data_IF_362912602135
#
_entry.id   IF_362912602135
#
_cell.length_a   1.000
_cell.length_b   1.000
_cell.length_c   1.000
_cell.angle_alpha   90.00
_cell.angle_beta   90.00
_cell.angle_gamma   90.00
#
_symmetry.space_group_name_H-M   'P 1'
#
loop_
_entity.id
_entity.type
_entity.pdbx_description
1 polymer ?
#
# COMPACT_ATOMS: atom_id res chain seq x y z
N UNK A 1 18.58 37.69 42.94
CA UNK A 1 17.47 37.37 42.02
C UNK A 1 17.94 35.65 42.64
N UNK A 2 16.33 34.93 43.08
CA UNK A 2 16.55 34.16 43.74
C UNK A 2 17.15 32.38 43.79
N UNK A 3 18.07 31.83 44.38
CA UNK A 3 18.46 30.42 44.58
C UNK A 3 17.14 29.59 44.02
N UNK A 4 15.75 30.09 44.57
CA UNK A 4 14.68 29.25 44.40
C UNK A 4 14.55 29.32 43.01
N UNK A 5 14.79 29.84 41.74
CA UNK A 5 13.89 30.32 40.45
C UNK A 5 15.19 28.99 39.53
N UNK A 6 16.72 28.83 40.13
CA UNK A 6 17.73 28.20 39.26
C UNK A 6 16.76 26.33 39.35
N UNK A 7 17.01 26.31 40.85
CA UNK A 7 16.45 24.70 41.29
C UNK A 7 15.10 24.48 40.45
N UNK A 8 14.27 25.31 39.85
CA UNK A 8 12.72 25.06 39.89
C UNK A 8 13.28 24.87 38.44
N UNK A 9 14.03 25.89 37.75
CA UNK A 9 14.39 25.63 36.01
C UNK A 9 14.86 24.18 35.81
N UNK A 10 15.69 23.64 36.43
CA UNK A 10 16.69 22.88 36.66
C UNK A 10 15.60 21.22 36.86
N UNK A 11 14.65 21.59 37.79
CA UNK A 11 13.78 20.57 37.69
C UNK A 11 12.57 20.43 36.80
N UNK A 12 12.41 21.69 36.17
CA UNK A 12 11.24 21.61 34.55
C UNK A 12 12.44 20.95 33.79
N UNK A 13 13.55 21.01 33.50
CA UNK A 13 14.53 20.41 32.60
C UNK A 13 14.21 18.36 33.28
N UNK A 14 14.98 18.19 34.16
CA UNK A 14 15.17 17.25 34.57
C UNK A 14 13.55 16.52 34.75
N UNK A 15 12.68 17.00 35.00
CA UNK A 15 11.07 16.42 34.76
C UNK A 15 10.77 16.03 33.25
N UNK A 16 11.51 16.90 32.18
CA UNK A 16 11.05 16.64 30.89
C UNK A 16 11.79 15.50 30.62
N UNK A 17 12.86 15.44 30.84
CA UNK A 17 14.15 14.65 30.29
C UNK A 17 13.68 13.00 30.92
N UNK A 18 13.21 13.20 31.90
CA UNK A 18 12.99 12.01 32.61
C UNK A 18 11.18 11.36 32.25
N UNK A 19 10.30 12.34 32.29
CA UNK A 19 8.95 11.52 31.58
C UNK A 19 9.25 11.66 29.89
N UNK A 20 10.20 11.68 29.14
CA UNK A 20 10.48 11.51 27.99
C UNK A 20 11.13 9.96 27.88
N UNK A 21 11.90 9.28 29.57
CA UNK A 21 12.51 8.39 29.18
C UNK A 21 12.14 7.71 30.33
N UNK A 22 11.01 7.87 31.03
CA UNK A 22 10.54 6.96 32.46
C UNK A 22 9.90 5.53 31.42
N UNK A 23 8.50 5.84 30.66
CA UNK A 23 8.00 5.14 29.92
C UNK A 23 9.11 3.63 29.41
N UNK A 24 10.62 3.92 29.08
CA UNK A 24 11.22 2.87 28.54
C UNK A 24 11.85 2.69 29.55
N UNK A 25 12.45 3.13 30.61
CA UNK A 25 12.79 2.77 31.59
C UNK A 25 12.36 1.49 32.54
N UNK A 26 10.97 2.04 32.99
CA UNK A 26 10.24 0.84 33.26
C UNK A 26 9.34 -0.16 32.58
N UNK A 27 9.61 0.10 31.39
CA UNK A 27 8.99 -1.47 30.33
C UNK A 27 10.40 -2.09 30.72
N UNK A 28 11.75 -1.82 30.72
CA UNK A 28 12.79 -2.90 30.89
C UNK A 28 12.76 -3.63 32.49
N UNK A 29 12.06 -2.99 33.36
CA UNK A 29 12.43 -3.36 34.57
C UNK A 29 11.49 -4.90 34.27
N UNK A 30 10.37 -4.60 33.62
CA UNK A 30 9.05 -5.38 33.86
C UNK A 30 9.21 -6.21 32.61
N UNK A 31 9.79 -6.61 32.00
CA UNK A 31 10.05 -7.40 30.42
C UNK A 31 9.25 -6.87 29.54
N UNK A 32 8.51 -5.80 29.63
CA UNK A 32 7.30 -5.38 28.97
C UNK A 32 8.74 -4.91 27.70
N UNK A 33 7.49 -4.74 26.19
CA UNK A 33 8.60 -4.18 25.57
C UNK A 33 8.18 -2.86 25.17
N UNK A 34 9.28 -2.35 24.70
CA UNK A 34 8.84 -0.85 24.51
C UNK A 34 8.06 -0.44 23.61
N UNK A 35 7.80 0.57 23.94
CA UNK A 35 6.40 0.98 22.58
C UNK A 35 7.02 1.41 21.08
N UNK A 36 8.31 1.53 20.95
CA UNK A 36 9.27 0.73 19.40
C UNK A 36 9.19 -0.42 19.50
N UNK A 37 9.50 -1.41 20.12
CA UNK A 37 9.70 -2.70 19.74
C UNK A 37 8.23 -3.23 19.12
N UNK A 38 7.21 -2.54 20.34
CA UNK A 38 5.98 -2.50 19.26
C UNK A 38 5.70 -2.68 18.38
N UNK A 39 6.33 -1.35 17.96
CA UNK A 39 5.59 -1.25 16.60
C UNK A 39 6.72 -1.33 15.57
N UNK A 40 8.01 -2.23 15.87
CA UNK A 40 8.51 -2.88 14.65
C UNK A 40 7.93 -3.83 14.57
N UNK A 41 7.68 -4.39 15.95
CA UNK A 41 7.01 -5.87 15.83
C UNK A 41 5.80 -6.04 15.19
N UNK A 42 4.62 -4.71 15.21
CA UNK A 42 3.94 -4.46 14.34
C UNK A 42 3.94 -4.31 12.62
N UNK A 43 5.00 -3.30 12.37
CA UNK A 43 5.41 -3.55 11.51
C UNK A 43 6.00 -4.59 10.48
N UNK A 44 6.84 -5.51 10.85
CA UNK A 44 7.19 -6.68 10.67
C UNK A 44 5.98 -7.58 10.55
N UNK A 45 4.83 -7.75 11.14
CA UNK A 45 3.84 -8.68 10.87
C UNK A 45 2.99 -8.06 9.54
N UNK A 46 3.01 -6.36 9.60
CA UNK A 46 2.15 -6.11 8.21
C UNK A 46 2.99 -6.17 7.19
N UNK A 47 4.66 -6.31 7.46
CA UNK A 47 5.37 -6.71 5.76
C UNK A 47 5.03 -8.28 5.69
N UNK A 48 5.06 -9.14 6.72
CA UNK A 48 4.99 -10.01 6.17
C UNK A 48 3.41 -10.82 5.49
N UNK A 49 2.62 -10.00 6.05
CA UNK A 49 0.97 -10.45 5.27
C UNK A 49 1.00 -9.64 3.87
N UNK A 50 1.58 -8.64 3.60
CA UNK A 50 1.61 -8.27 2.45
C UNK A 50 1.41 -9.48 1.57
N UNK A 51 2.45 -10.76 1.56
CA UNK A 51 2.79 -12.00 0.27
C UNK A 51 1.54 -12.74 0.53
N UNK A 52 0.40 -12.68 1.22
CA UNK A 52 -0.36 -13.39 1.94
C UNK A 52 -1.67 -13.33 0.95
N UNK A 53 -2.32 -14.55 0.18
CA UNK A 53 -3.34 -14.32 -0.79
C UNK A 53 -4.52 -13.92 -0.15
N UNK A 54 -4.61 -12.48 -0.41
CA UNK A 54 -5.93 -11.39 0.40
C UNK A 54 -7.04 -11.50 -0.81
N UNK A 55 -8.20 -11.75 -0.14
CA UNK A 55 -9.38 -11.22 -0.59
C UNK A 55 -9.79 -10.03 -0.57
N UNK A 56 -10.39 -8.98 -1.82
CA UNK A 56 -10.25 -7.95 -1.68
C UNK A 56 -10.61 -6.75 -0.36
N UNK A 57 -11.59 -7.71 0.10
CA UNK A 57 -12.14 -6.80 1.87
C UNK A 57 -11.00 -6.97 2.46
N UNK A 58 -10.25 -8.04 2.98
CA UNK A 58 -8.83 -8.65 3.44
C UNK A 58 -7.48 -7.65 3.31
N UNK A 59 -7.86 -6.97 1.83
CA UNK A 59 -6.33 -5.97 1.69
C UNK A 59 -6.80 -4.18 2.16
N UNK A 60 -7.98 -4.08 1.71
CA UNK A 60 -8.68 -2.60 2.32
C UNK A 60 -8.33 -2.79 3.55
N UNK A 61 -8.42 -3.50 4.84
CA UNK A 61 -8.12 -3.80 6.10
C UNK A 61 -7.09 -3.52 6.18
N UNK A 62 -5.93 -4.44 5.28
CA UNK A 62 -4.13 -4.08 5.21
C UNK A 62 -4.18 -3.05 5.34
N UNK A 63 -4.32 -2.35 3.97
CA UNK A 63 -4.36 -0.91 3.31
C UNK A 63 -4.48 0.00 4.94
N UNK A 64 -5.49 -0.07 5.41
CA UNK A 64 -5.56 0.80 6.59
C UNK A 64 -4.97 0.71 7.79
N UNK A 65 -4.67 -0.59 8.21
CA UNK A 65 -3.31 -0.95 9.16
C UNK A 65 -1.94 -0.25 9.06
N UNK A 66 -1.54 -0.09 7.93
CA UNK A 66 -0.75 0.28 7.19
C UNK A 66 -0.74 1.70 7.66
N UNK A 67 -1.71 2.65 6.96
CA UNK A 67 -1.64 4.04 7.03
C UNK A 67 -2.10 4.28 8.51
N UNK A 68 -2.88 3.55 9.51
CA UNK A 68 -2.87 4.18 10.86
C UNK A 68 -1.40 4.09 11.65
N UNK A 69 -0.61 2.80 11.21
CA UNK A 69 0.38 2.89 11.57
C UNK A 69 1.54 4.00 11.11
N UNK A 70 1.48 4.28 10.32
CA UNK A 70 2.27 5.55 9.54
C UNK A 70 1.92 6.75 10.36
N UNK A 71 0.68 6.65 10.21
CA UNK A 71 -0.08 8.62 11.03
C UNK A 71 0.22 8.24 12.21
N UNK A 72 0.43 7.26 13.20
CA UNK A 72 0.42 7.09 14.42
C UNK A 72 2.02 7.31 15.10
N UNK A 73 3.37 6.23 14.21
CA UNK A 73 4.37 7.11 14.05
C UNK A 73 5.21 8.52 13.46
N UNK A 74 4.21 8.56 12.52
CA UNK A 74 4.25 10.17 12.41
C UNK A 74 4.28 11.08 13.25
N UNK A 75 3.36 10.68 13.62
CA UNK A 75 2.93 12.01 15.02
C UNK A 75 3.62 11.51 16.12
N UNK A 76 4.13 10.40 16.53
CA UNK A 76 4.87 10.29 17.40
C UNK A 76 6.30 10.41 17.60
N UNK A 77 6.83 10.35 15.98
CA UNK A 77 8.07 12.05 15.47
C UNK A 77 7.86 12.83 15.86
N UNK A 78 6.91 13.72 16.04
CA UNK A 78 7.22 14.95 15.86
C UNK A 78 6.98 15.08 17.28
N UNK A 79 5.99 14.45 18.42
CA UNK A 79 6.20 14.71 19.33
C UNK A 79 7.66 14.68 19.67
N UNK A 80 8.56 13.60 19.56
CA UNK A 80 9.63 13.64 20.22
C UNK A 80 10.85 14.54 19.62
N UNK A 81 10.25 15.31 18.40
CA UNK A 81 11.16 16.45 17.85
C UNK A 81 11.18 17.67 18.47
N UNK A 82 9.58 17.82 18.92
CA UNK A 82 9.33 19.04 20.16
C UNK A 82 9.83 18.91 20.94
N UNK A 83 9.78 17.97 21.67
CA UNK A 83 10.54 17.69 23.22
C UNK A 83 11.58 17.64 22.84
N UNK A 84 12.48 17.35 22.12
CA UNK A 84 13.94 17.27 21.95
C UNK A 84 13.92 19.21 21.83
N UNK A 85 13.79 19.74 20.61
CA UNK A 85 13.88 21.17 20.78
C UNK A 85 13.36 21.77 22.02
N UNK A 86 12.72 21.74 22.65
CA UNK A 86 12.05 22.00 24.08
C UNK A 86 13.76 21.86 25.06
N UNK A 87 13.86 20.71 25.15
CA UNK A 87 15.06 20.65 26.20
C UNK A 87 16.27 21.34 25.79
N UNK A 88 16.74 20.80 24.51
CA UNK A 88 17.50 22.22 24.11
C UNK A 88 17.48 23.68 24.64
N UNK A 89 16.31 24.35 24.35
CA UNK A 89 16.21 25.92 24.19
C UNK A 89 16.48 26.05 25.90
N UNK A 90 15.82 25.06 26.51
CA UNK A 90 16.04 25.35 28.26
C UNK A 90 17.46 25.10 28.59
N UNK A 91 18.11 23.72 28.45
CA UNK A 91 19.35 23.51 28.36
C UNK A 91 19.99 24.98 28.08
N UNK A 92 20.01 25.48 26.78
CA UNK A 92 20.84 26.79 26.72
C UNK A 92 20.58 27.95 27.35
N UNK A 93 19.22 27.88 27.75
CA UNK A 93 18.94 29.08 29.03
C UNK A 93 18.95 29.00 30.08
N UNK A 94 19.46 27.73 30.32
CA UNK A 94 20.06 27.45 31.91
C UNK A 94 21.82 27.37 32.15
N UNK A 95 22.52 27.25 30.86
CA UNK A 95 23.61 27.52 30.60
C UNK A 95 24.09 28.91 30.53
N UNK A 96 23.13 29.76 29.74
CA UNK A 96 23.00 31.08 29.83
C UNK A 96 23.10 31.74 31.36
N UNK A 97 22.25 31.52 32.34
CA UNK A 97 21.69 31.54 33.92
C UNK A 97 23.08 31.42 34.38
N UNK A 98 23.83 30.13 33.99
CA UNK A 98 25.01 29.50 34.92
C UNK A 98 26.07 30.79 34.73
N UNK A 99 26.75 31.11 33.34
CA UNK A 99 27.55 31.64 33.18
C UNK A 99 27.31 33.32 33.62
N UNK A 100 25.95 33.76 34.08
CA UNK A 100 25.51 34.93 34.59
C UNK A 100 26.18 35.17 35.58
N UNK A 101 26.09 34.14 36.73
CA UNK A 101 25.96 34.02 37.97
C UNK A 101 27.57 33.69 38.29
N UNK A 102 28.13 32.69 37.51
CA UNK A 102 29.62 32.78 37.24
C UNK A 102 30.61 34.02 37.38
N UNK A 103 30.12 34.89 36.69
CA UNK A 103 30.04 36.31 36.16
C UNK A 103 29.88 37.13 37.49
N UNK A 104 28.61 37.11 38.17
CA UNK A 104 28.80 37.64 39.53
C UNK A 104 29.06 37.30 40.71
N UNK A 105 30.28 36.55 40.53
CA UNK A 105 30.51 35.49 41.87
C UNK A 105 30.04 34.82 42.87
N UNK A 106 28.96 34.43 41.97
CA UNK A 106 28.00 33.57 43.32
C UNK A 106 28.64 32.11 42.96
N UNK A 107 28.86 31.77 44.42
CA UNK A 107 29.81 30.13 44.21
C UNK A 107 28.81 29.48 44.17
N UNK A 108 28.82 28.52 43.41
CA UNK A 108 27.98 27.26 43.21
C UNK A 108 28.54 26.38 43.84
N UNK A 109 27.63 25.76 44.58
CA UNK A 109 27.73 24.57 45.42
C UNK A 109 28.14 23.88 44.80
N UNK A 110 28.81 22.98 44.47
CA UNK A 110 29.47 21.66 44.08
C UNK A 110 28.46 20.17 44.89
N UNK A 111 27.95 19.60 44.18
CA UNK A 111 27.37 18.50 44.65
C UNK A 111 27.98 17.46 43.95
N UNK A 112 28.88 16.82 45.46
CA UNK A 112 29.76 15.77 45.23
C UNK A 112 29.40 14.47 44.64
N UNK A 113 27.92 14.26 44.64
CA UNK A 113 27.30 13.20 44.47
C UNK A 113 27.16 12.58 42.96
N UNK A 114 27.50 11.80 42.08
CA UNK A 114 27.39 11.20 41.10
C UNK A 114 26.98 12.44 39.75
N UNK A 115 26.68 11.47 38.71
CA UNK A 115 26.23 12.05 37.11
C UNK A 115 25.76 13.24 37.52
N UNK A 116 26.34 14.06 36.78
CA UNK A 116 26.09 15.59 36.14
C UNK A 116 24.78 15.61 35.61
N UNK A 117 24.00 17.04 36.99
CA UNK A 117 22.34 17.00 35.56
C UNK A 117 22.64 17.27 34.42
N UNK A 118 23.76 17.92 33.89
CA UNK A 118 23.83 17.80 32.20
C UNK A 118 23.82 16.70 31.39
N UNK A 119 25.12 15.55 32.35
CA UNK A 119 25.09 14.26 31.61
C UNK A 119 23.98 12.98 31.49
N UNK A 120 22.93 13.59 32.65
CA UNK A 120 21.35 12.78 32.78
C UNK A 120 20.27 13.71 31.44
N UNK A 121 20.51 15.28 31.12
CA UNK A 121 20.12 15.30 30.07
C UNK A 121 20.43 15.62 28.72
N UNK A 122 21.89 15.29 28.44
CA UNK A 122 22.49 14.84 27.63
C UNK A 122 21.76 13.34 26.96
N UNK A 123 21.74 12.49 27.79
CA UNK A 123 21.14 11.08 27.64
C UNK A 123 20.30 11.02 27.30
N UNK A 124 19.64 11.98 27.86
CA UNK A 124 17.82 12.03 27.35
C UNK A 124 17.45 12.22 26.38
N UNK A 125 18.19 13.34 26.05
CA UNK A 125 17.79 14.31 24.56
C UNK A 125 18.72 13.05 23.30
N UNK A 126 19.82 12.10 23.58
CA UNK A 126 20.41 11.00 23.27
C UNK A 126 19.30 10.23 22.92
N UNK A 127 18.89 9.97 23.72
CA UNK A 127 17.33 8.71 23.64
C UNK A 127 16.39 9.23 23.35
N UNK A 128 15.87 10.61 23.12
CA UNK A 128 14.77 10.74 22.52
C UNK A 128 15.02 11.06 20.81
N UNK A 129 16.42 11.43 20.58
CA UNK A 129 16.83 11.43 18.95
C UNK A 129 16.70 10.58 18.36
N UNK A 130 17.36 8.99 19.20
CA UNK A 130 16.98 7.50 18.63
C UNK A 130 15.64 7.60 18.23
N UNK A 131 14.94 7.60 19.23
CA UNK A 131 13.76 7.50 19.36
C UNK A 131 12.74 8.50 18.39
N UNK A 132 13.40 9.46 17.81
CA UNK A 132 12.96 10.23 16.74
C UNK A 132 12.78 9.64 15.13
N UNK A 133 14.55 8.87 15.15
CA UNK A 133 15.01 8.15 14.45
C UNK A 133 14.40 6.95 13.89
N UNK A 134 13.85 6.15 15.18
CA UNK A 134 13.53 5.23 15.05
C UNK A 134 11.87 5.10 14.08
N UNK A 135 11.10 6.31 14.75
CA UNK A 135 9.72 6.25 13.94
C UNK A 135 9.77 6.75 12.45
N UNK A 136 11.15 7.74 12.29
CA UNK A 136 11.17 7.95 10.83
C UNK A 136 11.65 6.69 10.26
N UNK A 137 12.44 5.97 10.75
CA UNK A 137 13.08 4.87 9.61
C UNK A 137 12.12 3.33 9.04
N UNK A 138 10.94 3.67 10.69
CA UNK A 138 9.64 2.54 10.67
C UNK A 138 8.92 2.92 9.89
N UNK A 139 8.61 4.42 9.63
CA UNK A 139 7.60 4.99 8.98
C UNK A 139 8.12 5.41 7.21
N UNK A 140 9.36 5.14 6.92
CA UNK A 140 9.89 4.69 5.80
C UNK A 140 9.68 3.44 5.08
N UNK A 141 10.04 2.57 5.82
CA UNK A 141 9.92 1.28 5.68
C UNK A 141 8.66 0.81 5.17
N UNK A 142 7.32 1.36 6.73
CA UNK A 142 6.28 0.83 6.10
C UNK A 142 5.34 1.19 4.61
N UNK A 143 6.05 3.01 4.69
CA UNK A 143 5.67 3.55 2.91
C UNK A 143 6.10 2.42 1.89
N UNK A 144 7.20 2.00 1.75
CA UNK A 144 8.15 1.48 0.44
C UNK A 144 7.43 0.00 0.83
N UNK A 145 7.23 -0.54 2.14
CA UNK A 145 6.02 -1.96 2.05
C UNK A 145 4.70 -1.76 1.52
N UNK A 146 4.38 -0.68 1.80
CA UNK A 146 2.58 -0.50 1.07
C UNK A 146 2.66 0.09 -0.30
N UNK A 147 3.65 0.77 -0.70
CA UNK A 147 3.92 0.68 -2.28
C UNK A 147 4.34 -0.39 -3.22
N UNK A 148 5.29 -1.36 -2.29
CA UNK A 148 5.24 -2.41 -2.58
C UNK A 148 4.10 -3.67 -2.71
N UNK A 149 2.99 -3.51 -1.83
CA UNK A 149 1.85 -4.04 -1.61
C UNK A 149 1.15 -3.86 -2.85
N UNK A 150 0.77 -2.15 -3.27
CA UNK A 150 0.33 -1.95 -4.32
C UNK A 150 1.14 -2.66 -5.87
N UNK A 151 2.00 -2.45 -6.11
CA UNK A 151 2.44 -3.12 -7.49
C UNK A 151 2.01 -4.42 -7.43
N UNK A 152 2.19 -5.20 -6.17
CA UNK A 152 2.21 -6.44 -6.18
C UNK A 152 0.49 -6.90 -6.63
N UNK A 153 -0.78 -6.19 -6.23
CA UNK A 153 -1.91 -6.16 -6.59
C UNK A 153 -1.84 -5.78 -8.06
N UNK A 154 -1.03 -4.64 -8.90
CA UNK A 154 -1.28 -4.43 -9.98
C UNK A 154 -0.94 -5.25 -11.15
N UNK A 155 0.17 -6.12 -10.91
CA UNK A 155 0.42 -7.51 -11.48
C UNK A 155 -0.40 -8.28 -11.00
N UNK A 156 -1.16 -8.82 -9.89
CA UNK A 156 -2.14 -9.77 -9.87
C UNK A 156 -3.31 -9.23 -11.02
N UNK A 157 -4.21 -7.87 -10.42
CA UNK A 157 -4.91 -7.54 -11.84
C UNK A 157 -4.86 -7.47 -13.22
N UNK A 158 -3.36 -7.27 -13.85
CA UNK A 158 -3.06 -7.29 -15.08
C UNK A 158 -2.91 -8.63 -15.32
N UNK A 159 -2.86 -9.92 -14.39
CA UNK A 159 -2.90 -11.19 -15.18
C UNK A 159 -4.16 -11.72 -15.16
N UNK A 160 -4.91 -11.17 -14.11
CA UNK A 160 -6.41 -11.19 -13.82
C UNK A 160 -6.86 -10.97 -15.46
N UNK A 161 -6.81 -9.84 -15.80
CA UNK A 161 -6.72 -8.93 -17.42
C UNK A 161 -6.46 -9.67 -18.45
N UNK A 162 -5.30 -10.32 -18.38
CA UNK A 162 -4.70 -10.88 -19.68
C UNK A 162 -5.15 -12.38 -19.78
N UNK A 163 -5.87 -13.22 -18.52
CA UNK A 163 -6.59 -14.44 -18.35
C UNK A 163 -8.19 -13.84 -19.10
N UNK A 164 -8.82 -12.60 -18.44
CA UNK A 164 -10.03 -12.73 -18.79
C UNK A 164 -9.69 -12.55 -20.59
N UNK A 165 -8.86 -11.98 -21.20
CA UNK A 165 -8.41 -11.35 -22.91
C UNK A 165 -8.49 -12.53 -23.02
N UNK A 166 -7.72 -13.49 -22.60
CA UNK A 166 -7.67 -15.09 -23.50
C UNK A 166 -8.73 -15.69 -23.15
N UNK A 167 -9.58 -16.07 -22.44
CA UNK A 167 -11.17 -15.90 -22.61
C UNK A 167 -11.90 -15.89 -23.32
N UNK A 168 -11.97 -14.54 -23.43
CA UNK A 168 -13.00 -13.65 -24.34
C UNK A 168 -12.11 -13.98 -25.53
N UNK A 169 -11.37 -14.31 -26.15
CA UNK A 169 -11.15 -14.74 -27.43
C UNK A 169 -11.12 -16.28 -27.89
N UNK A 170 -11.47 -17.15 -26.71
CA UNK A 170 -11.65 -17.98 -26.72
C UNK A 170 -13.73 -18.49 -26.94
N UNK A 171 -14.02 -17.65 -26.23
CA UNK A 171 -15.26 -17.51 -26.56
C UNK A 171 -15.80 -16.73 -28.17
N UNK A 172 -15.33 -16.01 -28.61
CA UNK A 172 -15.68 -15.22 -29.92
C UNK A 172 -15.27 -16.42 -30.71
N UNK A 173 -14.00 -17.19 -30.92
CA UNK A 173 -14.08 -18.22 -31.87
C UNK A 173 -14.81 -19.13 -31.55
N UNK A 174 -15.52 -19.35 -30.45
CA UNK A 174 -16.24 -20.58 -29.84
C UNK A 174 -17.94 -19.96 -30.43
N UNK A 175 -17.96 -18.74 -30.88
CA UNK A 175 -19.32 -17.94 -30.90
C UNK A 175 -19.23 -17.90 -32.35
N UNK A 176 -18.32 -17.92 -33.54
CA UNK A 176 -17.73 -17.87 -34.53
C UNK A 176 -18.02 -19.26 -35.14
N UNK A 177 -17.51 -20.00 -35.00
CA UNK A 177 -18.17 -21.94 -34.62
C UNK A 177 -19.40 -22.06 -34.61
N UNK A 178 -20.50 -21.51 -34.04
CA UNK A 178 -21.55 -22.46 -33.04
C UNK A 178 -22.49 -21.20 -34.46
N UNK A 179 -22.16 -19.79 -34.74
CA UNK A 179 -23.03 -19.09 -35.87
C UNK A 179 -23.06 -19.84 -37.27
N UNK A 180 -21.87 -20.65 -37.74
CA UNK A 180 -21.95 -21.05 -38.80
C UNK A 180 -22.11 -22.59 -38.78
N UNK A 181 -22.07 -22.97 -37.54
CA UNK A 181 -22.44 -24.59 -37.87
C UNK A 181 -24.15 -25.49 -37.19
N UNK A 182 -24.39 -24.38 -36.67
CA UNK A 182 -25.73 -24.00 -36.15
C UNK A 182 -27.02 -23.96 -37.39
N UNK A 183 -26.31 -23.40 -38.28
CA UNK A 183 -27.64 -23.18 -39.49
C UNK A 183 -26.86 -24.34 -40.66
N UNK A 184 -25.68 -24.88 -40.52
CA UNK A 184 -25.31 -25.88 -41.51
C UNK A 184 -25.70 -27.22 -40.95
N UNK A 185 -25.83 -27.62 -39.35
CA UNK A 185 -26.33 -28.58 -38.83
C UNK A 185 -27.85 -28.76 -39.13
N UNK A 186 -28.74 -27.43 -38.96
CA UNK A 186 -30.10 -27.70 -39.20
C UNK A 186 -30.35 -27.76 -40.69
N UNK A 187 -29.46 -27.30 -41.78
CA UNK A 187 -29.57 -27.69 -42.97
C UNK A 187 -29.55 -29.41 -43.45
N UNK A 188 -28.61 -29.73 -43.05
CA UNK A 188 -28.27 -31.32 -43.09
C UNK A 188 -29.22 -32.06 -42.52
N UNK A 189 -29.38 -31.67 -41.40
CA UNK A 189 -30.75 -32.42 -40.46
C UNK A 189 -32.22 -32.45 -41.65
N UNK A 190 -32.66 -31.30 -41.68
CA UNK A 190 -33.92 -30.93 -43.02
C UNK A 190 -33.47 -31.72 -44.05
N UNK A 191 -32.54 -31.27 -44.52
CA UNK A 191 -32.42 -32.36 -45.95
C UNK A 191 -31.72 -33.84 -45.52
N UNK A 192 -31.72 -34.45 -44.36
CA UNK A 192 -31.68 -36.17 -43.70
C UNK A 192 -32.79 -36.22 -43.88
N UNK A 193 -34.01 -35.44 -43.24
CA UNK A 193 -35.52 -35.81 -43.30
C UNK A 193 -36.03 -36.41 -44.81
N UNK A 194 -36.47 -37.76 -45.15
CA UNK A 194 -36.55 -37.82 -46.00
C UNK A 194 -38.08 -37.95 -46.18
N UNK A 195 -38.24 -36.11 -46.86
CA UNK A 195 -39.36 -35.54 -46.70
C UNK A 195 -40.20 -36.17 -48.34
N UNK A 196 -41.04 -37.14 -48.74
CA UNK A 196 -41.62 -37.15 -49.86
C UNK A 196 -42.30 -36.20 -50.64
N UNK A 197 -42.39 -35.21 -50.43
CA UNK A 197 -42.87 -34.46 -51.25
C UNK A 197 -41.61 -33.53 -51.70
N UNK A 198 -40.44 -33.47 -51.80
CA UNK A 198 -39.33 -32.32 -51.85
C UNK A 198 -39.18 -33.57 -53.09
N UNK A 199 -38.87 -34.14 -52.94
CA UNK A 199 -38.00 -35.03 -54.06
C UNK A 199 -38.81 -35.38 -56.10
N UNK A 200 -39.78 -34.22 -55.67
CA UNK A 200 -40.73 -34.26 -57.18
C UNK A 200 -40.55 -32.92 -57.94
N UNK A 201 -39.53 -32.18 -57.21
CA UNK A 201 -39.33 -30.94 -58.27
C UNK A 201 -38.26 -31.31 -58.74
N UNK A 202 -38.10 -31.33 -60.44
CA UNK A 202 -37.26 -31.04 -61.44
C UNK A 202 -36.29 -29.80 -61.12
N UNK A 203 -36.14 -29.39 -59.89
CA UNK A 203 -35.21 -28.47 -59.39
C UNK A 203 -33.51 -29.17 -59.24
N UNK A 204 -32.85 -28.99 -60.32
CA UNK A 204 -31.19 -29.67 -60.08
C UNK A 204 -30.68 -29.47 -58.73
N UNK A 205 -29.98 -30.11 -58.54
CA UNK A 205 -29.05 -29.96 -56.88
C UNK A 205 -28.01 -28.89 -57.31
N UNK A 206 -27.84 -28.28 -58.46
CA UNK A 206 -26.84 -27.07 -58.49
C UNK A 206 -27.48 -25.53 -58.18
N UNK A 207 -28.68 -25.72 -58.55
CA UNK A 207 -29.34 -24.49 -58.41
C UNK A 207 -29.82 -24.01 -56.97
N UNK A 208 -29.92 -25.37 -55.81
CA UNK A 208 -29.83 -24.86 -54.73
C UNK A 208 -28.32 -24.57 -53.76
N UNK A 209 -27.51 -25.30 -54.51
CA UNK A 209 -26.07 -24.94 -54.23
C UNK A 209 -25.67 -23.65 -54.27
N UNK A 210 -26.04 -23.13 -55.60
CA UNK A 210 -25.83 -22.13 -56.34
C UNK A 210 -25.89 -20.50 -55.07
N UNK A 211 -27.57 -20.81 -55.21
CA UNK A 211 -28.41 -20.04 -54.23
C UNK A 211 -27.99 -19.65 -52.43
N UNK A 212 -27.45 -21.17 -52.22
CA UNK A 212 -26.76 -20.86 -51.22
C UNK A 212 -25.44 -20.87 -50.90
N UNK A 213 -24.40 -20.52 -51.75
CA UNK A 213 -23.25 -20.38 -51.54
C UNK A 213 -23.36 -18.73 -51.46
N UNK A 214 -24.31 -18.40 -52.55
CA UNK A 214 -24.16 -16.48 -52.20
C UNK A 214 -24.68 -16.08 -51.27
N UNK A 215 -25.52 -16.54 -50.47
CA UNK A 215 -26.26 -16.30 -48.72
C UNK A 215 -24.94 -16.56 -47.88
N UNK A 216 -24.56 -17.78 -47.70
CA UNK A 216 -23.28 -17.62 -46.68
C UNK A 216 -22.23 -17.11 -47.25
N UNK A 217 -21.74 -16.70 -48.29
CA UNK A 217 -20.64 -15.99 -48.57
C UNK A 217 -20.76 -14.53 -47.94
N UNK A 218 -22.10 -14.22 -48.00
CA UNK A 218 -22.58 -12.98 -47.69
C UNK A 218 -22.71 -12.69 -46.25
N UNK A 219 -22.67 -13.71 -45.32
CA UNK A 219 -23.11 -13.77 -43.77
C UNK A 219 -22.23 -13.69 -43.00
N UNK A 220 -21.17 -15.03 -43.89
CA UNK A 220 -19.51 -15.04 -43.24
C UNK A 220 -18.51 -14.31 -43.79
N UNK A 221 -18.68 -12.75 -44.97
CA UNK A 221 -18.29 -11.77 -44.84
C UNK A 221 -19.05 -10.57 -43.75
N UNK A 222 -20.23 -11.03 -43.32
CA UNK A 222 -20.17 -9.68 -42.53
C UNK A 222 -19.86 -9.85 -40.86
N UNK A 223 -19.62 -11.82 -40.62
CA UNK A 223 -19.46 -11.60 -39.52
C UNK A 223 -17.44 -11.86 -39.16
N UNK A 224 -16.94 -12.22 -40.42
CA UNK A 224 -15.59 -11.53 -40.32
C UNK A 224 -15.36 -9.87 -40.79
N UNK A 225 -16.16 -9.23 -41.17
CA UNK A 225 -16.34 -7.56 -40.41
C UNK A 225 -16.22 -7.44 -39.44
N UNK A 226 -17.28 -7.81 -39.00
CA UNK A 226 -17.25 -7.50 -37.33
C UNK A 226 -16.08 -7.94 -36.67
N UNK A 227 -15.51 -9.58 -36.65
CA UNK A 227 -14.64 -9.97 -36.22
C UNK A 227 -12.96 -9.05 -36.36
N UNK A 228 -13.06 -8.37 -37.66
CA UNK A 228 -12.41 -8.02 -37.80
C UNK A 228 -11.93 -6.43 -37.22
N UNK A 229 -12.97 -5.51 -37.07
CA UNK A 229 -13.40 -4.28 -36.29
C UNK A 229 -12.66 -4.69 -34.92
N UNK A 230 -13.37 -5.91 -34.19
CA UNK A 230 -12.79 -5.93 -32.96
C UNK A 230 -11.61 -6.07 -32.61
N UNK A 231 -10.80 -6.88 -33.72
CA UNK A 231 -9.49 -7.53 -33.95
C UNK A 231 -8.21 -6.15 -34.03
N UNK A 232 -9.13 -5.08 -34.63
CA UNK A 232 -8.50 -3.78 -34.75
C UNK A 232 -8.12 -2.83 -33.30
N UNK A 233 -9.12 -3.03 -32.33
CA UNK A 233 -8.65 -2.54 -31.43
C UNK A 233 -7.79 -2.69 -30.43
N UNK A 234 -6.44 -2.58 -30.41
CA UNK A 234 -5.95 -2.74 -29.25
C UNK A 234 -5.00 -1.68 -28.67
N UNK A 235 -5.09 -0.14 -29.71
CA UNK A 235 -4.39 0.87 -29.51
C UNK A 235 -4.75 2.00 -28.61
N UNK A 236 -6.22 1.90 -27.88
CA UNK A 236 -6.83 3.10 -27.29
C UNK A 236 -6.51 2.82 -25.70
N UNK A 237 -6.41 2.53 -25.32
CA UNK A 237 -6.02 2.05 -23.63
C UNK A 237 -4.34 2.35 -23.20
N UNK A 238 -4.00 3.23 -23.85
CA UNK A 238 -2.66 3.91 -23.35
C UNK A 238 -2.82 5.39 -23.14
N UNK A 239 -3.68 5.63 -23.21
CA UNK A 239 -4.24 7.25 -22.85
C UNK A 239 -5.43 7.10 -21.28
N UNK A 240 -4.88 6.34 -20.27
CA UNK A 240 -5.68 6.92 -19.01
C UNK A 240 -4.73 7.39 -18.31
N UNK A 241 -5.14 8.63 -17.84
CA UNK A 241 -4.01 9.11 -16.64
C UNK A 241 -4.21 8.43 -15.58
N UNK A 242 -2.90 8.28 -14.93
CA UNK A 242 -2.58 7.63 -13.84
C UNK A 242 -3.51 9.09 -12.41
N UNK A 243 -4.80 8.54 -12.21
CA UNK A 243 -5.05 9.47 -11.07
C UNK A 243 -4.67 8.57 -9.61
#
# INVERSE_FOLDING_TARGET
>A
MNRHSKNVEWFLVYLIAELGTTPHNIRQSYSIPSLMDAYDTIAHELKQRRYDRWQRNETIHLVRAYLVCIDELTVLGKIFSKKLDFSKRLQLDCDFLEQQDKAAGVQTVDNPEGETETERIAFAQHMMEDLRITCTRLTVDLRESLNSLFQLRSIEQNKLAIIADTQNKAIFVLTGFTIVFLPLSFFTSYFGMNLKGIIDTDRTEEYYWKARLVRIRGEVRRGLSVVEHYMRRPSDLKDIPYL
#
